data_IF_181610363345
#
_entry.id   IF_181610363345
#
_cell.length_a   1.000
_cell.length_b   1.000
_cell.length_c   1.000
_cell.angle_alpha   90.00
_cell.angle_beta   90.00
_cell.angle_gamma   90.00
#
_symmetry.space_group_name_H-M   'P 1'
#
loop_
_entity.id
_entity.type
_entity.pdbx_description
1 polymer ?
#
# COMPACT_ATOMS: atom_id res chain seq x y z
N UNK A 1 29.52 29.10 -39.76
CA UNK A 1 28.15 27.75 -39.86
C UNK A 1 29.20 26.29 -39.64
N UNK A 2 29.18 25.89 -38.69
CA UNK A 2 29.53 24.82 -38.14
C UNK A 2 28.29 24.37 -36.69
N UNK A 3 27.60 23.38 -37.00
CA UNK A 3 26.35 23.16 -35.70
C UNK A 3 27.19 22.43 -35.08
N UNK A 4 26.57 22.58 -33.68
CA UNK A 4 26.75 22.28 -31.80
C UNK A 4 26.69 20.99 -31.77
N UNK A 5 27.22 20.60 -30.85
CA UNK A 5 26.62 19.42 -29.72
C UNK A 5 27.03 20.04 -28.80
N UNK A 6 25.58 20.88 -28.03
CA UNK A 6 25.14 20.88 -26.55
C UNK A 6 25.15 19.54 -26.05
N UNK A 7 25.64 18.66 -24.77
CA UNK A 7 25.51 18.08 -24.07
C UNK A 7 24.90 19.03 -22.42
N UNK A 8 24.03 19.02 -22.86
CA UNK A 8 23.70 19.76 -21.13
C UNK A 8 23.11 18.48 -20.46
N UNK A 9 23.85 17.63 -19.83
CA UNK A 9 23.55 17.06 -18.27
C UNK A 9 22.81 17.86 -17.41
N UNK A 10 21.79 16.77 -17.62
CA UNK A 10 20.73 17.65 -16.60
C UNK A 10 21.31 17.32 -15.03
N UNK A 11 21.97 18.09 -14.42
CA UNK A 11 21.98 17.98 -12.84
C UNK A 11 20.72 17.68 -12.41
N UNK A 12 20.32 16.45 -12.01
CA UNK A 12 19.84 16.18 -10.89
C UNK A 12 19.30 17.03 -9.74
N UNK A 13 18.91 18.37 -9.78
CA UNK A 13 18.91 18.87 -8.55
C UNK A 13 18.45 18.21 -6.90
N UNK A 14 19.49 17.72 -6.37
CA UNK A 14 19.00 17.45 -5.15
C UNK A 14 18.44 17.99 -4.54
N UNK A 15 17.02 17.91 -4.47
CA UNK A 15 16.02 18.74 -3.39
C UNK A 15 16.44 18.35 -2.22
N UNK A 16 17.20 19.38 -1.46
CA UNK A 16 17.52 19.65 -0.07
C UNK A 16 16.18 19.24 0.78
N UNK A 17 15.20 18.51 1.12
CA UNK A 17 14.16 18.90 1.67
C UNK A 17 14.87 18.96 3.27
N UNK A 18 14.06 19.43 3.99
CA UNK A 18 14.81 18.82 5.14
C UNK A 18 13.55 17.68 5.95
N UNK A 19 14.09 16.85 5.33
CA UNK A 19 13.05 15.56 6.22
C UNK A 19 13.83 14.63 6.72
N UNK A 20 13.57 13.90 8.06
CA UNK A 20 14.31 13.24 8.85
C UNK A 20 14.09 11.61 8.31
N UNK A 21 13.79 11.24 7.32
CA UNK A 21 13.16 9.60 7.04
C UNK A 21 13.95 9.30 5.94
N UNK A 22 14.51 8.28 5.89
CA UNK A 22 14.90 7.62 4.33
C UNK A 22 13.80 7.04 3.35
N UNK A 23 12.59 6.22 4.12
CA UNK A 23 11.58 6.41 3.18
C UNK A 23 10.42 6.50 3.73
N UNK A 24 9.31 6.88 2.66
CA UNK A 24 7.73 6.95 3.25
C UNK A 24 7.38 5.65 3.11
N UNK A 25 6.51 5.28 4.30
CA UNK A 25 5.41 4.04 3.63
C UNK A 25 4.01 4.63 3.79
N UNK A 26 3.50 4.54 2.28
CA UNK A 26 2.48 5.09 2.57
C UNK A 26 0.96 4.14 1.95
N UNK A 27 0.05 4.61 2.89
CA UNK A 27 -1.12 3.17 3.07
C UNK A 27 -1.92 3.75 2.31
N UNK A 28 -3.22 3.23 2.01
CA UNK A 28 -4.41 3.40 1.75
C UNK A 28 -5.44 2.08 1.92
N UNK A 29 -5.73 2.25 2.76
CA UNK A 29 -6.77 1.06 3.15
C UNK A 29 -8.32 0.96 2.52
N UNK A 30 -8.73 -0.05 2.01
CA UNK A 30 -10.26 -0.08 1.64
C UNK A 30 -10.80 -1.58 2.62
N UNK A 31 -11.84 -1.34 2.95
CA UNK A 31 -12.11 -1.98 4.32
C UNK A 31 -14.20 -1.88 3.62
N UNK A 32 -14.79 -3.02 4.29
CA UNK A 32 -15.99 -3.08 3.59
C UNK A 32 -17.20 -2.45 4.01
N UNK A 33 -18.15 -1.96 3.45
CA UNK A 33 -18.57 -0.96 4.11
C UNK A 33 -20.68 -1.12 3.58
N UNK A 34 -21.23 -0.80 4.17
CA UNK A 34 -22.60 -0.29 3.57
C UNK A 34 -23.67 0.93 3.20
N UNK A 35 -24.64 0.80 2.52
CA UNK A 35 -24.78 2.19 2.16
C UNK A 35 -26.69 2.40 2.63
N UNK A 36 -27.67 2.23 3.04
CA UNK A 36 -27.49 3.15 4.12
C UNK A 36 -26.44 2.24 5.70
N UNK A 37 -25.29 2.97 6.01
CA UNK A 37 -24.56 2.52 6.87
C UNK A 37 -25.13 2.20 8.63
N UNK A 38 -25.47 1.16 8.53
CA UNK A 38 -25.96 1.05 9.69
C UNK A 38 -24.95 1.37 10.99
N UNK A 39 -26.11 1.49 12.27
CA UNK A 39 -25.52 2.02 13.04
C UNK A 39 -24.20 0.51 14.07
N UNK A 40 -23.31 0.86 14.87
CA UNK A 40 -21.84 -0.08 14.56
C UNK A 40 -21.85 -1.11 13.47
N UNK A 41 -21.34 -0.38 12.47
CA UNK A 41 -21.10 -1.36 11.54
C UNK A 41 -19.55 -1.59 11.72
N UNK A 42 -19.49 -2.64 11.73
CA UNK A 42 -17.40 -2.90 12.20
C UNK A 42 -17.46 -3.53 10.91
N UNK A 43 -16.37 -2.42 10.26
CA UNK A 43 -15.21 -2.46 8.82
C UNK A 43 -14.19 -3.33 9.19
N UNK A 44 -14.07 -4.31 8.35
CA UNK A 44 -12.64 -5.02 8.11
C UNK A 44 -11.88 -4.61 6.79
N UNK A 45 -10.87 -4.67 7.05
CA UNK A 45 -9.74 -4.25 5.72
C UNK A 45 -10.25 -5.56 4.84
N UNK A 46 -10.33 -4.81 3.71
CA UNK A 46 -10.49 -5.58 2.28
C UNK A 46 -9.20 -5.09 1.07
N UNK A 47 -8.35 -4.27 1.37
CA UNK A 47 -7.75 -4.07 0.61
C UNK A 47 -6.31 -3.51 1.38
N UNK A 48 -4.84 -4.45 1.40
CA UNK A 48 -4.09 -3.56 2.10
C UNK A 48 -2.61 -3.26 0.86
N UNK A 49 -2.70 -2.32 0.56
CA UNK A 49 -1.64 -1.43 -0.23
C UNK A 49 -0.85 -0.95 0.41
N UNK A 50 0.47 -0.76 -0.61
CA UNK A 50 1.99 -0.31 0.44
C UNK A 50 2.30 0.33 -0.81
N UNK A 51 2.78 1.36 -0.57
CA UNK A 51 3.56 2.16 -1.35
C UNK A 51 5.03 2.23 -0.95
N UNK A 52 6.52 2.09 -1.35
CA UNK A 52 7.15 2.37 -0.44
C UNK A 52 8.35 3.64 -1.51
N UNK A 53 8.42 4.76 -0.99
CA UNK A 53 9.05 6.07 -1.61
C UNK A 53 10.36 6.49 -0.51
N UNK A 54 11.29 5.99 -1.74
CA UNK A 54 12.44 7.31 -0.90
C UNK A 54 12.15 8.06 -0.89
N UNK A 55 12.82 8.77 0.19
CA UNK A 55 12.58 10.41 0.54
C UNK A 55 13.67 11.23 -0.13
N UNK A 56 14.94 10.61 -0.43
CA UNK A 56 15.59 11.54 -0.93
C UNK A 56 14.89 11.92 -2.54
N UNK A 57 14.80 10.76 -3.00
CA UNK A 57 14.39 11.16 -5.03
C UNK A 57 12.68 11.43 -4.80
N UNK A 58 12.16 10.58 -3.83
CA UNK A 58 10.41 10.93 -4.08
C UNK A 58 10.20 10.16 -5.22
N UNK A 59 11.24 8.97 -5.54
CA UNK A 59 10.17 7.82 -6.49
C UNK A 59 10.25 6.64 -5.76
N UNK A 60 9.19 6.01 -5.92
CA UNK A 60 8.64 5.08 -5.90
C UNK A 60 9.78 3.72 -6.11
N UNK A 61 10.39 3.13 -4.93
CA UNK A 61 11.31 1.95 -4.73
C UNK A 61 10.09 0.08 -4.84
N UNK A 62 9.27 0.38 -3.97
CA UNK A 62 8.44 -1.18 -4.49
C UNK A 62 7.59 -0.58 -4.40
N UNK A 63 5.70 -1.81 -4.19
CA UNK A 63 4.72 -1.70 -3.91
C UNK A 63 4.04 -2.80 -4.00
N UNK A 64 3.37 -3.68 -2.68
CA UNK A 64 2.67 -4.54 -2.45
C UNK A 64 1.58 -3.94 -2.24
N UNK A 65 0.55 -5.28 -2.78
CA UNK A 65 -1.01 -5.30 -2.64
C UNK A 65 -1.44 -6.21 -2.55
N UNK A 66 -2.17 -6.85 -1.33
CA UNK A 66 -2.57 -7.67 -0.70
C UNK A 66 -4.25 -7.41 -0.70
N UNK A 67 -5.12 -8.45 -1.27
CA UNK A 67 -6.70 -8.69 -0.71
C UNK A 67 -7.07 -9.56 0.51
N UNK A 68 -7.67 -8.58 1.51
CA UNK A 68 -7.76 -9.50 2.75
C UNK A 68 -9.25 -10.22 2.74
N UNK A 69 -9.71 -11.37 3.30
CA UNK A 69 -10.37 -12.15 3.38
C UNK A 69 -11.41 -11.41 4.75
N UNK A 70 -12.62 -10.89 4.75
CA UNK A 70 -13.47 -10.34 5.96
C UNK A 70 -13.81 -11.49 6.60
N UNK A 71 -13.93 -11.54 7.49
CA UNK A 71 -14.01 -13.15 8.64
C UNK A 71 -15.89 -12.51 9.28
N UNK A 72 -15.92 -11.44 9.54
CA UNK A 72 -17.64 -10.75 9.93
C UNK A 72 -18.40 -11.13 9.02
N UNK A 73 -18.08 -10.34 8.20
CA UNK A 73 -19.00 -10.08 6.64
C UNK A 73 -17.80 -10.38 5.69
N UNK A 74 -18.37 -11.50 5.45
CA UNK A 74 -17.41 -12.31 3.83
C UNK A 74 -17.91 -12.21 3.06
N UNK A 75 -19.12 -11.49 2.67
CA UNK A 75 -20.12 -10.59 1.68
C UNK A 75 -19.45 -9.30 1.65
N UNK A 76 -19.06 -8.65 0.30
CA UNK A 76 -19.15 -7.13 0.22
C UNK A 76 -20.74 -7.29 -0.20
N UNK A 77 -20.94 -6.08 0.28
CA UNK A 77 -22.14 -5.37 -0.32
C UNK A 77 -21.96 -4.42 -1.86
N UNK A 78 -22.93 -4.54 -2.49
CA UNK A 78 -22.89 -3.62 -3.99
C UNK A 78 -22.26 -2.45 -3.65
N UNK A 79 -22.71 -1.68 -2.82
CA UNK A 79 -22.45 -0.38 -2.39
C UNK A 79 -20.93 -0.47 -2.53
N UNK A 80 -20.33 -1.44 -1.60
CA UNK A 80 -18.90 -1.43 -1.33
C UNK A 80 -17.95 -1.80 -2.52
N UNK A 81 -18.36 -3.16 -3.44
CA UNK A 81 -17.84 -3.26 -4.44
C UNK A 81 -18.16 -1.95 -5.46
N UNK A 82 -19.12 -1.24 -5.51
CA UNK A 82 -19.35 -0.18 -6.51
C UNK A 82 -18.50 1.18 -6.16
N UNK A 83 -18.34 1.29 -4.99
CA UNK A 83 -17.08 2.30 -4.16
C UNK A 83 -16.00 1.94 -4.51
N UNK A 84 -15.38 0.93 -4.20
CA UNK A 84 -13.98 0.38 -4.12
C UNK A 84 -13.21 -0.39 -5.39
N UNK A 85 -14.74 -0.49 -6.28
CA UNK A 85 -14.16 -1.50 -7.13
C UNK A 85 -13.31 -2.98 -7.30
N UNK A 86 -13.75 -3.30 -6.07
CA UNK A 86 -13.29 -4.85 -5.24
C UNK A 86 -14.16 -6.02 -5.32
N UNK A 87 -13.95 -6.75 -5.84
CA UNK A 87 -15.23 -8.03 -6.47
C UNK A 87 -14.80 -8.60 -5.02
N UNK A 88 -16.26 -9.50 -5.05
CA UNK A 88 -16.27 -11.07 -4.02
C UNK A 88 -15.29 -11.72 -4.32
N UNK A 89 -14.86 -12.40 -5.87
CA UNK A 89 -13.93 -12.65 -5.91
C UNK A 89 -12.73 -12.84 -5.51
N UNK A 90 -11.98 -11.43 -5.74
CA UNK A 90 -10.78 -11.01 -5.10
C UNK A 90 -10.42 -10.87 -3.48
N UNK A 91 -11.85 -10.97 -2.91
CA UNK A 91 -11.98 -11.02 -1.11
C UNK A 91 -11.95 -12.12 -0.80
N UNK A 92 -12.87 -13.46 -1.89
CA UNK A 92 -12.81 -14.83 -1.47
C UNK A 92 -11.51 -15.51 -1.46
N UNK A 93 -10.67 -14.93 -2.56
CA UNK A 93 -9.32 -15.82 -2.90
C UNK A 93 -8.25 -14.44 -2.06
N UNK A 94 -8.79 -13.75 -1.24
CA UNK A 94 -7.61 -13.13 -0.40
C UNK A 94 -7.38 -13.76 0.64
N UNK A 95 -6.19 -13.50 1.48
CA UNK A 95 -5.76 -13.72 3.12
C UNK A 95 -6.27 -13.11 3.67
N UNK A 96 -6.49 -13.92 5.00
CA UNK A 96 -7.10 -13.52 6.38
C UNK A 96 -6.14 -12.32 6.75
N UNK A 97 -6.50 -11.37 7.36
CA UNK A 97 -5.62 -10.03 7.96
C UNK A 97 -4.19 -11.05 8.43
N UNK A 98 -4.32 -11.74 9.17
CA UNK A 98 -3.26 -11.90 10.19
C UNK A 98 -2.12 -12.39 9.23
N UNK A 99 -2.29 -12.89 8.18
CA UNK A 99 -1.05 -13.25 7.30
C UNK A 99 -0.74 -12.34 6.07
N UNK A 100 -1.76 -11.10 6.07
CA UNK A 100 -1.50 -10.13 5.24
C UNK A 100 -0.39 -9.05 6.08
N UNK A 101 -0.78 -9.40 7.30
CA UNK A 101 0.54 -8.21 8.31
C UNK A 101 1.53 -9.14 8.12
N UNK A 102 1.60 -10.32 8.11
CA UNK A 102 3.05 -11.13 7.84
C UNK A 102 3.30 -11.25 6.97
N UNK A 103 2.92 -11.00 5.48
CA UNK A 103 3.29 -10.96 4.35
C UNK A 103 4.04 -9.48 3.88
N UNK A 104 3.27 -8.45 4.87
CA UNK A 104 4.20 -6.82 4.20
C UNK A 104 5.00 -7.17 5.16
N UNK A 105 5.18 -7.40 6.44
CA UNK A 105 6.30 -7.34 7.55
C UNK A 105 7.42 -8.24 7.06
N UNK A 106 7.05 -9.42 6.06
CA UNK A 106 8.09 -10.27 5.41
C UNK A 106 9.09 -9.07 4.58
N UNK A 107 8.15 -8.78 3.46
CA UNK A 107 7.85 -7.79 2.50
C UNK A 107 8.92 -6.38 2.77
N UNK A 108 8.71 -6.04 4.25
CA UNK A 108 9.01 -4.94 4.83
C UNK A 108 10.91 -4.97 4.96
N UNK A 109 10.77 -6.30 5.11
CA UNK A 109 12.41 -6.43 5.96
C UNK A 109 13.05 -6.77 4.55
N UNK A 110 12.59 -7.59 3.71
CA UNK A 110 13.38 -7.87 2.02
C UNK A 110 13.77 -6.65 1.71
N UNK A 111 12.78 -5.33 1.93
CA UNK A 111 13.54 -4.23 1.37
C UNK A 111 14.23 -3.53 1.72
N UNK A 112 14.72 -4.19 3.29
CA UNK A 112 15.46 -3.59 4.04
C UNK A 112 15.63 -2.06 5.01
N UNK A 113 14.04 -2.17 5.70
CA UNK A 113 13.72 -0.63 5.77
C UNK A 113 12.90 -0.87 7.17
N UNK A 114 13.36 -2.06 7.73
CA UNK A 114 13.10 -2.53 9.13
C UNK A 114 13.71 -3.09 9.71
N UNK A 115 13.99 -3.31 10.83
CA UNK A 115 14.80 -4.48 12.23
C UNK A 115 13.91 -5.16 12.39
N UNK A 116 13.98 -6.67 12.77
CA UNK A 116 13.51 -7.88 14.14
C UNK A 116 12.66 -7.81 13.37
N UNK A 117 12.20 -9.10 14.19
CA UNK A 117 11.15 -10.09 13.90
C UNK A 117 9.87 -9.82 15.01
N UNK A 118 9.03 -10.09 13.73
CA UNK A 118 7.63 -9.95 14.39
C UNK A 118 7.24 -11.22 15.07
N UNK A 119 7.07 -11.90 16.37
CA UNK A 119 6.78 -12.99 16.81
C UNK A 119 5.37 -12.94 16.57
N UNK A 120 4.68 -13.64 15.85
CA UNK A 120 3.43 -13.90 16.22
C UNK A 120 2.85 -15.30 16.80
N UNK A 121 2.60 -14.78 18.10
CA UNK A 121 2.16 -15.35 19.09
C UNK A 121 0.59 -15.38 18.64
#
# INVERSE_FOLDING_TARGET
RKPSSGQSSRDKKTIHNPQPFKYYCVLDFEATCEDPKPDGYEHEIIEFPIVLVEAATLEVKDTIQIYVKPKNKPKLSEFCTRLTGITQAQVDGGVVLSEALYKIHKWLREQKVVEGVYDSH
#
